data_IF_845050826708
#
_entry.id   IF_845050826708
#
_cell.length_a   1.000
_cell.length_b   1.000
_cell.length_c   1.000
_cell.angle_alpha   90.00
_cell.angle_beta   90.00
_cell.angle_gamma   90.00
#
_symmetry.space_group_name_H-M   'P 1'
#
loop_
_entity.id
_entity.type
_entity.pdbx_description
1 polymer ?
#
# COMPACT_ATOMS: atom_id res chain seq x y z
N UNK A 1 -58.21 -40.70 31.68
CA UNK A 1 -57.79 -42.24 32.84
C UNK A 1 -56.78 -42.21 32.78
N UNK A 2 -55.24 -42.12 33.73
CA UNK A 2 -55.19 -41.90 34.94
C UNK A 2 -54.44 -40.82 35.11
N UNK A 3 -54.25 -39.89 36.41
CA UNK A 3 -53.35 -39.19 37.04
C UNK A 3 -52.48 -40.60 38.40
N UNK A 4 -50.94 -40.21 38.35
CA UNK A 4 -50.25 -40.73 39.36
C UNK A 4 -49.41 -40.12 39.79
N UNK A 5 -48.85 -38.85 40.16
CA UNK A 5 -48.60 -38.29 40.95
C UNK A 5 -47.50 -38.70 42.26
N UNK A 6 -46.28 -38.23 41.66
CA UNK A 6 -45.36 -37.49 42.90
C UNK A 6 -44.59 -38.37 44.16
N UNK A 7 -42.99 -38.59 44.18
CA UNK A 7 -42.36 -37.85 45.30
C UNK A 7 -41.08 -37.76 44.56
N UNK A 8 -40.14 -36.93 45.63
CA UNK A 8 -39.00 -36.28 45.44
C UNK A 8 -37.63 -36.92 45.75
N UNK A 9 -36.69 -36.64 45.60
CA UNK A 9 -35.12 -37.14 46.00
C UNK A 9 -34.52 -35.89 45.98
N UNK A 10 -34.35 -34.74 46.40
CA UNK A 10 -33.42 -35.10 48.01
C UNK A 10 -31.78 -34.66 47.47
N UNK A 11 -31.18 -34.00 47.84
CA UNK A 11 -29.74 -33.06 47.64
C UNK A 11 -28.64 -34.45 48.71
N UNK A 12 -27.57 -34.50 47.74
CA UNK A 12 -26.62 -35.01 48.36
C UNK A 12 -25.68 -34.05 47.40
N UNK A 13 -25.10 -33.34 48.58
CA UNK A 13 -23.67 -32.25 48.23
C UNK A 13 -22.58 -33.27 48.64
N UNK A 14 -21.69 -34.09 47.26
CA UNK A 14 -20.46 -34.30 47.15
C UNK A 14 -19.80 -32.78 46.94
N UNK A 15 -18.79 -32.31 48.12
CA UNK A 15 -18.02 -31.54 47.93
C UNK A 15 -16.89 -32.15 47.32
N UNK A 16 -16.85 -32.06 45.86
CA UNK A 16 -15.50 -32.20 44.66
C UNK A 16 -14.38 -31.12 45.17
N UNK A 17 -13.40 -31.62 45.86
CA UNK A 17 -11.99 -31.00 45.65
C UNK A 17 -11.60 -30.56 44.62
N UNK A 18 -11.75 -29.46 44.36
CA UNK A 18 -11.44 -28.61 42.49
C UNK A 18 -9.63 -28.45 42.84
N UNK A 19 -9.24 -29.31 42.45
CA UNK A 19 -7.33 -28.97 42.58
C UNK A 19 -7.35 -28.23 41.54
N UNK A 20 -7.05 -26.56 41.64
CA UNK A 20 -6.19 -25.49 41.24
C UNK A 20 -5.39 -26.00 40.64
N UNK A 21 -4.81 -26.37 39.18
CA UNK A 21 -4.28 -26.94 38.44
C UNK A 21 -3.76 -25.30 38.02
N UNK A 22 -2.73 -24.49 38.47
CA UNK A 22 -1.98 -23.13 38.57
C UNK A 22 -1.79 -23.36 36.98
N UNK A 23 -2.60 -22.95 35.85
CA UNK A 23 -1.57 -22.29 34.59
C UNK A 23 -1.22 -21.40 34.59
N UNK A 24 0.32 -21.20 34.81
CA UNK A 24 1.16 -20.52 34.49
C UNK A 24 1.01 -19.38 33.71
N UNK A 25 0.92 -18.39 33.64
CA UNK A 25 1.12 -17.81 32.12
C UNK A 25 2.53 -17.76 31.51
N UNK A 26 2.73 -18.12 30.46
CA UNK A 26 3.56 -17.96 29.57
C UNK A 26 3.42 -16.32 28.83
N UNK A 27 3.76 -15.28 29.46
CA UNK A 27 3.72 -13.97 29.20
C UNK A 27 4.51 -14.30 27.91
N UNK A 28 3.83 -14.11 26.81
CA UNK A 28 4.39 -13.64 25.21
C UNK A 28 5.67 -12.95 25.44
N UNK A 29 7.02 -13.12 24.73
CA UNK A 29 7.97 -12.77 24.55
C UNK A 29 7.37 -11.35 23.93
N UNK A 30 7.75 -9.94 23.96
CA UNK A 30 7.85 -9.03 23.48
C UNK A 30 8.54 -9.41 21.86
N UNK A 31 7.98 -8.78 21.13
CA UNK A 31 8.59 -8.70 19.16
C UNK A 31 9.52 -8.07 19.57
N UNK A 32 11.07 -8.82 19.39
CA UNK A 32 12.33 -8.06 19.15
C UNK A 32 12.32 -6.89 19.09
N UNK A 33 12.66 -5.65 19.33
CA UNK A 33 13.23 -4.85 18.70
C UNK A 33 14.60 -4.59 17.98
N UNK A 34 14.16 -3.71 16.99
CA UNK A 34 15.59 -3.91 15.63
C UNK A 34 15.79 -2.79 15.99
N UNK A 35 17.40 -3.01 16.12
CA UNK A 35 18.12 -1.88 16.76
C UNK A 35 18.18 -1.19 15.60
N UNK A 36 17.67 0.60 15.92
CA UNK A 36 17.71 1.46 15.25
C UNK A 36 18.98 1.90 14.96
N UNK A 37 19.89 2.09 14.15
CA UNK A 37 21.01 2.83 13.85
C UNK A 37 22.12 1.50 13.97
N UNK A 38 22.09 1.09 12.65
CA UNK A 38 23.36 0.36 12.01
C UNK A 38 24.29 1.66 11.40
N UNK A 39 25.63 1.99 11.85
CA UNK A 39 26.40 2.72 11.01
C UNK A 39 26.30 2.19 9.67
N UNK A 40 26.32 3.24 8.64
CA UNK A 40 26.49 3.18 7.33
C UNK A 40 27.92 3.27 7.18
N UNK A 41 28.13 1.91 6.22
CA UNK A 41 29.35 1.23 5.40
C UNK A 41 30.47 2.77 5.18
N UNK A 42 30.83 2.82 6.17
CA UNK A 42 31.83 4.25 5.65
C UNK A 42 32.76 4.51 3.82
N UNK A 43 32.79 3.47 3.48
CA UNK A 43 33.57 3.56 2.06
C UNK A 43 33.24 2.85 0.79
N UNK A 44 31.98 1.94 0.90
CA UNK A 44 30.98 1.91 -0.21
C UNK A 44 29.58 2.67 -0.09
N UNK A 45 29.60 3.68 -1.25
CA UNK A 45 28.64 4.88 -1.72
C UNK A 45 27.73 4.04 -2.67
N UNK A 46 27.88 2.66 -3.26
CA UNK A 46 26.83 1.93 -3.96
C UNK A 46 27.72 0.37 -3.67
N UNK A 47 26.52 -0.41 -3.12
CA UNK A 47 26.73 -1.69 -2.75
C UNK A 47 26.14 -2.49 -3.97
N UNK A 48 26.61 -3.64 -4.38
CA UNK A 48 25.75 -4.39 -5.05
C UNK A 48 25.91 -5.45 -3.90
N UNK A 49 24.41 -5.98 -3.86
CA UNK A 49 24.06 -6.57 -2.12
C UNK A 49 23.70 -8.00 -2.67
N UNK A 50 22.90 -8.22 -3.68
CA UNK A 50 22.92 -9.37 -4.33
C UNK A 50 22.50 -9.80 -6.15
N UNK A 51 22.35 -10.74 -6.86
CA UNK A 51 22.00 -10.49 -7.92
C UNK A 51 21.20 -9.75 -8.42
N UNK A 52 21.39 -8.68 -9.43
CA UNK A 52 20.47 -7.76 -9.41
C UNK A 52 20.30 -6.73 -8.76
N UNK A 53 20.41 -7.05 -7.54
CA UNK A 53 20.30 -5.65 -6.35
C UNK A 53 21.33 -4.64 -5.89
N UNK A 54 21.20 -3.82 -5.93
CA UNK A 54 21.91 -2.69 -5.61
C UNK A 54 21.68 -1.77 -4.42
N UNK A 55 21.93 -1.82 -3.48
CA UNK A 55 22.08 -0.19 -2.52
C UNK A 55 22.81 0.84 -3.09
N UNK A 56 22.34 1.76 -3.52
CA UNK A 56 22.87 3.20 -3.20
C UNK A 56 22.59 4.13 -2.02
N UNK A 57 23.76 3.76 -1.15
CA UNK A 57 23.66 5.02 -0.05
C UNK A 57 23.47 6.15 -0.21
N UNK A 58 24.13 6.76 -1.37
CA UNK A 58 24.34 8.17 -2.09
C UNK A 58 22.75 9.12 -1.36
N UNK A 59 21.62 7.82 -2.55
CA UNK A 59 20.30 8.12 -2.62
C UNK A 59 19.60 7.79 -1.83
N UNK A 60 19.57 6.69 -0.77
CA UNK A 60 19.25 6.02 0.05
C UNK A 60 18.48 5.13 -0.44
N UNK A 61 18.61 4.44 -1.66
CA UNK A 61 17.29 3.81 -2.97
C UNK A 61 18.26 2.53 -3.17
N UNK A 62 17.35 1.44 -3.17
CA UNK A 62 17.58 0.26 -3.24
C UNK A 62 17.31 0.42 -5.26
N UNK A 63 18.22 -0.69 -6.03
CA UNK A 63 18.61 -0.33 -7.13
C UNK A 63 17.75 -2.12 -7.82
N UNK A 64 16.65 -2.55 -8.63
CA UNK A 64 16.73 -3.78 -8.43
C UNK A 64 16.45 -3.91 -10.31
N UNK A 65 17.52 -5.10 -10.70
CA UNK A 65 17.29 -4.93 -12.34
C UNK A 65 16.05 -5.60 -12.72
N UNK A 66 15.34 -5.67 -13.69
CA UNK A 66 14.48 -6.00 -14.69
C UNK A 66 14.24 -6.21 -16.24
N UNK A 67 13.26 -6.36 -16.95
CA UNK A 67 12.83 -5.94 -18.18
C UNK A 67 11.35 -6.20 -18.33
N UNK A 68 10.97 -5.34 -19.10
CA UNK A 68 9.50 -5.30 -19.41
C UNK A 68 9.05 -6.56 -20.29
N UNK A 69 8.11 -7.05 -19.96
CA UNK A 69 7.40 -8.47 -20.26
C UNK A 69 6.11 -8.32 -20.71
N UNK A 70 5.08 -7.12 -20.45
CA UNK A 70 3.76 -6.86 -20.88
C UNK A 70 3.65 -5.13 -20.81
N UNK A 71 3.09 -4.87 -21.97
CA UNK A 71 2.45 -3.55 -22.28
C UNK A 71 1.13 -3.41 -22.51
N UNK A 72 0.15 -3.87 -22.95
CA UNK A 72 -0.98 -4.22 -23.14
C UNK A 72 -1.65 -5.47 -22.45
N UNK A 73 -2.97 -4.93 -21.54
CA UNK A 73 -3.87 -5.69 -20.94
C UNK A 73 -4.17 -5.48 -19.11
N UNK A 74 -4.82 -6.07 -18.69
CA UNK A 74 -5.35 -5.83 -17.28
C UNK A 74 -4.09 -6.46 -17.08
N UNK A 75 -4.32 -5.99 -15.95
CA UNK A 75 -2.86 -5.74 -14.55
C UNK A 75 -3.14 -6.49 -13.42
N UNK A 76 -2.68 -7.73 -12.57
CA UNK A 76 -2.53 -8.05 -11.29
C UNK A 76 -1.26 -7.37 -10.65
N UNK A 77 -0.30 -7.30 -11.43
CA UNK A 77 0.96 -7.08 -10.81
C UNK A 77 1.94 -5.65 -11.27
N UNK A 78 2.46 -4.87 -11.20
CA UNK A 78 3.32 -3.64 -11.36
C UNK A 78 4.45 -4.62 -11.51
N UNK A 79 5.11 -5.21 -11.01
CA UNK A 79 6.56 -6.11 -11.30
C UNK A 79 6.35 -7.60 -10.69
N UNK A 80 7.04 -8.50 -11.28
CA UNK A 80 7.15 -9.41 -10.53
C UNK A 80 8.22 -10.29 -10.53
N UNK A 81 7.51 -11.77 -9.57
CA UNK A 81 8.84 -12.97 -9.74
C UNK A 81 8.94 -13.63 -11.11
N UNK A 82 9.45 -14.96 -11.17
CA UNK A 82 8.99 -15.78 -12.14
C UNK A 82 7.35 -16.41 -12.07
N UNK A 83 7.14 -16.43 -13.48
CA UNK A 83 6.09 -17.25 -13.25
C UNK A 83 4.74 -16.45 -13.26
N UNK A 84 4.75 -15.25 -13.81
CA UNK A 84 3.40 -14.06 -13.37
C UNK A 84 4.11 -13.12 -14.67
N UNK A 85 4.70 -13.49 -15.44
CA UNK A 85 4.61 -12.38 -16.34
C UNK A 85 3.81 -12.16 -17.73
N UNK A 86 2.37 -12.83 -17.54
CA UNK A 86 1.69 -12.98 -18.16
C UNK A 86 0.46 -11.56 -17.62
N UNK A 87 0.66 -11.07 -16.56
CA UNK A 87 -0.34 -10.36 -15.87
C UNK A 87 0.27 -9.19 -15.17
N UNK A 88 2.03 -8.78 -15.75
CA UNK A 88 3.02 -7.83 -15.19
C UNK A 88 3.58 -7.30 -16.17
N UNK A 89 3.90 -5.69 -15.83
CA UNK A 89 4.43 -5.20 -16.45
C UNK A 89 6.29 -5.65 -16.75
N UNK A 90 6.39 -5.89 -15.18
CA UNK A 90 7.82 -5.91 -15.23
C UNK A 90 8.45 -7.56 -14.63
N UNK A 91 9.30 -8.04 -14.96
CA UNK A 91 10.17 -9.05 -14.87
C UNK A 91 11.23 -8.82 -13.88
N UNK A 92 11.53 -8.51 -12.61
CA UNK A 92 12.51 -8.70 -12.10
C UNK A 92 13.65 -9.56 -11.82
N UNK A 93 14.90 -8.79 -12.12
CA UNK A 93 15.91 -10.49 -12.19
C UNK A 93 16.54 -10.42 -10.48
N UNK A 94 16.32 -10.60 -9.75
CA UNK A 94 16.26 -10.83 -7.96
C UNK A 94 15.45 -11.80 -7.54
N UNK A 95 15.81 -12.62 -6.75
CA UNK A 95 14.96 -12.75 -5.63
C UNK A 95 14.10 -11.74 -4.24
N UNK A 96 12.55 -12.39 -4.04
CA UNK A 96 12.07 -11.18 -3.32
C UNK A 96 12.64 -11.24 -2.08
N UNK A 97 13.57 -12.15 -1.21
CA UNK A 97 13.98 -12.55 -0.55
C UNK A 97 15.63 -11.33 -0.09
N UNK A 98 16.05 -11.07 -1.36
CA UNK A 98 17.11 -10.42 -2.08
C UNK A 98 16.77 -8.74 -1.18
N UNK A 99 15.35 -8.60 -2.30
CA UNK A 99 14.76 -7.23 -2.22
C UNK A 99 14.08 -6.97 -0.34
N UNK A 100 13.72 -7.86 0.27
CA UNK A 100 13.52 -7.55 1.42
C UNK A 100 14.44 -7.22 2.58
N UNK A 101 15.73 -8.22 2.19
CA UNK A 101 16.95 -7.89 3.08
C UNK A 101 17.53 -6.67 3.09
N UNK A 102 17.86 -5.79 1.31
CA UNK A 102 18.08 -4.87 1.22
C UNK A 102 17.40 -3.71 1.85
N UNK A 103 15.92 -3.62 1.38
CA UNK A 103 15.11 -2.81 1.70
C UNK A 103 15.02 -2.84 3.57
N UNK A 104 15.88 -3.48 4.55
CA UNK A 104 15.96 -3.69 5.58
C UNK A 104 17.69 -2.75 6.14
N UNK A 105 18.03 -3.04 5.23
CA UNK A 105 19.41 -2.09 5.28
C UNK A 105 19.28 -1.32 5.64
N UNK A 106 18.57 -0.72 4.22
CA UNK A 106 18.17 0.98 4.07
C UNK A 106 17.51 1.55 5.75
N UNK A 107 16.99 0.53 6.34
CA UNK A 107 16.28 1.13 7.63
C UNK A 107 14.70 1.10 6.89
N UNK A 108 14.20 -0.01 6.53
CA UNK A 108 13.07 0.13 5.90
C UNK A 108 12.18 -0.92 6.87
N UNK A 109 11.06 -0.67 7.56
CA UNK A 109 10.39 -1.98 8.47
C UNK A 109 9.18 -2.39 7.49
N UNK A 110 8.67 -4.19 6.87
CA UNK A 110 8.13 -4.20 6.26
C UNK A 110 7.18 -4.28 7.74
N UNK A 111 5.56 -4.56 7.05
CA UNK A 111 4.84 -4.90 8.17
C UNK A 111 4.11 -5.85 7.45
N UNK A 112 3.01 -6.12 6.84
CA UNK A 112 2.02 -7.17 6.31
C UNK A 112 1.28 -7.47 5.00
N UNK A 113 1.06 -8.12 4.30
CA UNK A 113 0.00 -8.07 3.14
C UNK A 113 -1.47 -8.04 3.61
N UNK A 114 -2.09 -8.14 2.74
CA UNK A 114 -3.58 -8.25 3.10
C UNK A 114 -3.75 -9.44 3.81
N UNK A 115 -4.52 -9.44 5.31
CA UNK A 115 -4.30 -10.51 5.83
C UNK A 115 -5.91 -11.09 6.34
N UNK A 116 -6.16 -12.20 6.01
CA UNK A 116 -7.87 -12.46 7.07
C UNK A 116 -7.75 -11.90 8.44
N UNK A 117 -8.60 -11.85 8.85
CA UNK A 117 -8.97 -11.32 10.51
C UNK A 117 -10.38 -12.02 10.26
N UNK A 118 -10.18 -13.02 11.50
CA UNK A 118 -10.76 -13.95 11.92
C UNK A 118 -12.17 -13.05 12.94
N UNK A 119 -11.34 -12.09 13.61
CA UNK A 119 -12.15 -11.46 14.61
C UNK A 119 -12.57 -10.40 14.17
N UNK A 120 -12.64 -9.46 12.86
CA UNK A 120 -13.41 -8.38 11.98
C UNK A 120 -14.18 -9.17 10.76
N UNK A 121 -13.98 -10.78 10.60
CA UNK A 121 -14.66 -11.12 9.19
C UNK A 121 -14.00 -10.87 8.31
N UNK A 122 -12.59 -9.96 8.05
CA UNK A 122 -12.81 -9.23 7.03
C UNK A 122 -11.52 -9.34 6.56
N UNK A 123 -10.83 -8.97 5.44
CA UNK A 123 -9.25 -8.46 5.46
C UNK A 123 -8.38 -7.27 6.08
N UNK A 124 -7.89 -7.36 6.70
CA UNK A 124 -7.03 -6.08 7.24
C UNK A 124 -6.18 -5.83 5.83
N UNK A 125 -6.18 -4.30 5.78
CA UNK A 125 -5.54 -3.73 4.60
C UNK A 125 -3.93 -4.42 4.85
N UNK A 126 -3.18 -3.91 3.41
CA UNK A 126 -1.56 -4.24 3.71
C UNK A 126 -0.93 -2.90 4.73
N UNK A 127 -0.23 -3.61 5.58
CA UNK A 127 0.43 -2.40 6.16
C UNK A 127 1.97 -2.60 6.29
N UNK A 128 3.02 -1.28 6.69
CA UNK A 128 4.47 -1.40 6.37
C UNK A 128 4.36 0.32 6.44
N UNK A 129 6.06 0.19 6.02
CA UNK A 129 6.38 1.56 5.63
C UNK A 129 6.10 2.20 4.27
N UNK A 130 5.96 3.20 4.24
CA UNK A 130 5.58 3.45 2.80
C UNK A 130 7.03 3.78 1.45
N UNK A 131 7.04 3.10 0.80
CA UNK A 131 7.84 3.67 -0.11
C UNK A 131 7.15 4.35 -1.50
N UNK A 132 8.29 4.61 -2.64
CA UNK A 132 8.21 5.15 -3.63
C UNK A 132 8.89 4.27 -4.38
N UNK A 133 8.03 3.70 -5.73
CA UNK A 133 8.55 3.35 -6.84
C UNK A 133 8.66 3.81 -8.24
N UNK A 134 10.04 4.47 -9.01
CA UNK A 134 9.94 4.24 -10.06
C UNK A 134 11.15 3.69 -11.24
N UNK A 135 10.57 3.77 -12.35
CA UNK A 135 11.82 2.86 -13.28
C UNK A 135 12.82 3.47 -13.91
N UNK A 136 13.55 3.41 -13.99
CA UNK A 136 14.76 3.87 -15.24
C UNK A 136 15.00 2.84 -16.27
N UNK A 137 15.51 3.73 -17.07
CA UNK A 137 15.89 3.20 -18.89
C UNK A 137 16.85 3.84 -19.19
N UNK A 138 16.87 3.65 -20.26
CA UNK A 138 18.55 3.86 -21.20
C UNK A 138 19.31 4.49 -20.43
N UNK A 139 19.99 3.62 -19.69
CA UNK A 139 20.96 3.75 -18.64
C UNK A 139 20.77 5.32 -17.98
N UNK A 140 19.80 5.03 -17.46
CA UNK A 140 19.20 6.04 -16.68
C UNK A 140 18.84 7.78 -17.37
N UNK A 141 18.50 7.77 -18.72
CA UNK A 141 18.48 9.26 -19.00
C UNK A 141 17.16 9.23 -19.08
N UNK A 142 16.43 7.82 -19.52
CA UNK A 142 14.28 8.16 -18.82
C UNK A 142 14.18 7.36 -17.95
N UNK A 143 13.05 8.16 -16.86
CA UNK A 143 12.67 7.70 -15.28
C UNK A 143 11.17 8.39 -15.78
N UNK A 144 10.34 7.62 -14.76
CA UNK A 144 9.07 7.71 -14.81
C UNK A 144 8.68 7.35 -13.66
N UNK A 145 7.81 7.17 -12.50
CA UNK A 145 6.68 6.66 -12.01
C UNK A 145 6.01 5.97 -12.27
N UNK A 146 6.00 4.78 -11.31
CA UNK A 146 5.23 3.62 -11.38
C UNK A 146 3.45 3.75 -11.49
N UNK A 147 3.27 4.72 -11.30
CA UNK A 147 1.62 5.03 -11.29
C UNK A 147 1.25 5.40 -13.32
N UNK A 148 2.96 6.19 -13.53
CA UNK A 148 2.31 6.44 -15.42
C UNK A 148 2.45 5.14 -16.31
N UNK A 149 2.76 4.45 -15.67
CA UNK A 149 2.62 2.85 -16.83
C UNK A 149 1.45 2.53 -16.09
N UNK A 150 0.37 2.78 -15.41
CA UNK A 150 -0.94 2.59 -15.14
C UNK A 150 -2.25 3.03 -15.68
N UNK A 151 -3.24 2.75 -15.89
CA UNK A 151 -4.03 3.35 -16.72
C UNK A 151 -5.63 2.92 -15.70
N UNK A 152 -6.43 3.51 -14.92
CA UNK A 152 -7.87 3.34 -14.70
C UNK A 152 -8.99 2.94 -15.82
N UNK A 153 -9.53 1.80 -15.40
CA UNK A 153 -10.12 1.23 -16.31
C UNK A 153 -11.49 1.79 -16.57
N UNK A 154 -11.54 1.99 -14.97
CA UNK A 154 -13.49 2.78 -14.84
C UNK A 154 -12.95 4.16 -15.62
N UNK A 155 -11.99 5.30 -15.36
CA UNK A 155 -11.89 6.64 -16.04
C UNK A 155 -11.09 6.60 -17.26
N UNK A 156 -10.39 5.69 -17.49
CA UNK A 156 -9.24 5.86 -19.26
C UNK A 156 -7.90 6.48 -18.56
N UNK A 157 -7.57 6.89 -17.37
CA UNK A 157 -6.60 7.75 -17.07
C UNK A 157 -5.50 6.93 -16.87
N UNK A 158 -4.69 7.96 -16.26
CA UNK A 158 -3.61 7.42 -15.48
C UNK A 158 -3.99 8.26 -13.92
N UNK A 159 -3.84 6.30 -12.81
CA UNK A 159 -3.91 7.07 -11.51
C UNK A 159 -3.61 8.42 -11.04
N UNK A 160 -3.94 8.53 -10.11
CA UNK A 160 -3.30 9.65 -8.72
C UNK A 160 -2.22 8.50 -8.10
N UNK A 161 -1.02 9.35 -8.30
CA UNK A 161 0.37 8.94 -7.45
C UNK A 161 0.35 9.15 -6.27
N UNK A 162 0.74 8.09 -6.15
CA UNK A 162 0.11 8.01 -3.94
C UNK A 162 1.74 6.70 -4.27
N UNK A 163 2.18 6.75 -2.56
CA UNK A 163 3.41 5.75 -2.13
C UNK A 163 3.02 4.13 -2.22
N UNK A 164 3.44 2.99 -2.27
CA UNK A 164 3.50 2.01 -2.27
C UNK A 164 3.97 0.99 -0.42
N UNK A 165 3.30 -0.20 -0.27
CA UNK A 165 3.26 -0.22 1.19
C UNK A 165 4.76 -0.88 1.18
N UNK A 166 5.70 -1.57 1.74
CA UNK A 166 6.07 -2.39 2.01
C UNK A 166 5.99 -3.31 3.00
N UNK A 167 5.11 -4.72 2.16
CA UNK A 167 4.56 -5.79 3.34
C UNK A 167 5.28 -7.15 3.72
N UNK A 168 6.28 -7.23 2.81
CA UNK A 168 7.41 -8.11 2.87
C UNK A 168 6.81 -9.53 2.74
N UNK A 169 5.81 -10.01 2.13
CA UNK A 169 5.22 -11.45 1.89
C UNK A 169 5.35 -11.88 3.26
N UNK A 170 3.76 -12.77 3.15
CA UNK A 170 3.77 -13.96 4.27
C UNK A 170 5.20 -15.51 3.90
N UNK A 171 4.91 -15.72 5.17
CA UNK A 171 6.18 -16.78 5.82
C UNK A 171 5.62 -18.14 5.36
N UNK A 172 6.30 -19.10 4.74
CA UNK A 172 6.06 -21.01 4.66
C UNK A 172 6.34 -20.40 6.54
N UNK A 173 6.05 -22.08 6.79
CA UNK A 173 6.51 -22.76 7.96
C UNK A 173 7.81 -23.48 7.78
N UNK A 174 9.07 -22.67 6.98
CA UNK A 174 10.26 -23.02 6.80
C UNK A 174 10.93 -21.58 6.73
N UNK A 175 9.95 -20.60 7.07
CA UNK A 175 10.09 -19.12 7.43
C UNK A 175 10.87 -18.64 5.75
N UNK A 176 10.82 -19.02 4.92
CA UNK A 176 10.43 -18.47 3.40
C UNK A 176 9.76 -17.66 3.16
N UNK A 177 9.91 -16.44 2.34
CA UNK A 177 9.04 -15.55 1.82
C UNK A 177 8.17 -16.07 0.69
N UNK A 178 7.06 -16.21 0.68
CA UNK A 178 6.22 -17.37 -0.48
C UNK A 178 6.51 -16.71 -1.62
N UNK A 179 6.76 -15.15 -1.98
CA UNK A 179 6.88 -14.16 -2.87
C UNK A 179 8.25 -15.18 -4.19
N UNK A 180 8.94 -16.08 -3.27
CA UNK A 180 10.15 -16.62 -3.91
C UNK A 180 9.88 -17.53 -4.74
N UNK A 181 8.83 -18.15 -4.13
CA UNK A 181 7.82 -19.50 -5.01
C UNK A 181 6.54 -19.14 -6.20
N UNK A 182 5.81 -18.03 -5.35
CA UNK A 182 4.92 -17.61 -5.70
C UNK A 182 4.83 -16.38 -7.10
N UNK A 183 6.04 -15.67 -6.97
CA UNK A 183 6.04 -14.97 -8.28
C UNK A 183 5.78 -13.76 -7.89
N UNK A 184 5.16 -13.32 -6.85
CA UNK A 184 4.32 -12.25 -6.30
C UNK A 184 4.93 -10.86 -5.95
N UNK A 185 5.51 -9.97 -6.40
CA UNK A 185 6.63 -8.67 -6.42
C UNK A 185 5.74 -7.64 -5.96
N UNK A 186 5.42 -6.63 -6.85
CA UNK A 186 4.73 -5.12 -6.68
C UNK A 186 2.90 -5.63 -6.97
N UNK A 187 2.34 -5.95 -6.17
CA UNK A 187 0.80 -6.24 -6.35
C UNK A 187 -0.15 -4.88 -6.38
N UNK A 188 -0.87 -5.02 -7.51
CA UNK A 188 -1.77 -3.86 -7.75
C UNK A 188 -3.44 -4.07 -7.44
N UNK A 189 -3.44 -5.86 -6.79
CA UNK A 189 -4.58 -6.42 -6.07
C UNK A 189 -4.25 -6.95 -5.42
N UNK A 190 -4.95 -7.32 -4.00
CA UNK A 190 -4.63 -7.84 -2.37
C UNK A 190 -4.29 -9.31 -3.02
N UNK A 191 -2.61 -9.60 -2.56
CA UNK A 191 -2.63 -10.71 -2.31
C UNK A 191 -1.68 -11.06 -0.97
N UNK A 192 -1.86 -12.20 -0.35
CA UNK A 192 -1.58 -12.27 0.64
C UNK A 192 0.19 -12.43 0.84
N UNK A 193 0.50 -12.93 -0.48
CA UNK A 193 1.94 -13.36 -1.28
C UNK A 193 3.12 -11.84 -1.05
N UNK A 194 2.49 -11.01 -1.55
CA UNK A 194 2.98 -9.72 -1.85
C UNK A 194 4.04 -9.08 -1.34
N UNK A 195 4.99 -8.85 -1.53
CA UNK A 195 6.24 -8.57 -1.31
C UNK A 195 6.20 -6.66 -1.18
N UNK A 196 5.36 -6.00 -1.94
CA UNK A 196 5.09 -4.74 -2.15
C UNK A 196 3.58 -4.32 -2.34
N UNK A 197 3.05 -3.94 -1.31
CA UNK A 197 1.33 -4.15 -2.22
C UNK A 197 1.08 -2.10 -2.67
N UNK A 198 -0.25 -2.35 -3.32
CA UNK A 198 -0.82 -0.81 -3.43
C UNK A 198 -1.26 -0.76 -1.59
N UNK A 199 -1.45 0.86 -1.51
CA UNK A 199 -1.99 1.47 -0.45
C UNK A 199 -3.64 1.22 -0.27
N UNK A 200 -4.06 0.90 -1.39
CA UNK A 200 -5.34 0.75 -1.38
C UNK A 200 -5.54 -0.62 -1.65
N UNK A 201 -6.59 -1.51 -1.06
CA UNK A 201 -7.38 -2.57 -1.40
C UNK A 201 -7.89 -2.37 -2.90
N UNK A 202 -7.84 -3.83 -3.99
CA UNK A 202 -8.36 -4.00 -4.52
C UNK A 202 -8.46 -5.47 -4.70
N UNK A 203 -9.38 -6.08 -5.40
CA UNK A 203 -9.81 -7.49 -5.34
C UNK A 203 -9.22 -8.11 -6.51
N UNK A 204 -8.78 -9.68 -6.66
CA UNK A 204 -7.93 -9.79 -7.74
C UNK A 204 -8.99 -10.85 -8.67
N UNK A 205 -10.06 -10.32 -8.90
CA UNK A 205 -10.70 -11.33 -10.25
C UNK A 205 -10.59 -10.36 -11.33
N UNK A 206 -10.46 -11.49 -12.05
CA UNK A 206 -9.89 -10.78 -13.51
C UNK A 206 -11.26 -9.86 -14.03
N UNK A 207 -11.82 -10.03 -14.43
CA UNK A 207 -13.22 -8.56 -14.35
C UNK A 207 -13.61 -7.66 -13.70
N UNK A 208 -12.62 -7.63 -12.53
CA UNK A 208 -13.11 -6.16 -11.32
C UNK A 208 -11.44 -5.80 -11.70
N UNK A 209 -10.69 -6.08 -11.98
CA UNK A 209 -9.25 -5.48 -12.22
C UNK A 209 -9.29 -3.90 -12.86
N UNK A 210 -8.80 -3.56 -11.65
CA UNK A 210 -9.14 -2.00 -11.45
C UNK A 210 -8.16 -0.80 -12.71
N UNK A 211 -6.81 -1.61 -12.94
CA UNK A 211 -5.70 -1.38 -13.95
C UNK A 211 -5.40 -2.07 -14.76
N UNK A 212 -5.23 -1.70 -16.10
CA UNK A 212 -4.63 -1.96 -17.06
C UNK A 212 -3.48 -1.15 -17.46
N UNK A 213 -2.08 -1.58 -18.77
CA UNK A 213 -1.23 -1.51 -18.83
C UNK A 213 -1.22 -0.21 -19.88
N UNK A 214 -0.44 1.08 -19.13
CA UNK A 214 -0.54 2.70 -20.31
C UNK A 214 0.75 2.17 -20.91
N UNK A 215 0.31 1.16 -22.39
CA UNK A 215 0.88 1.35 -23.37
C UNK A 215 1.75 2.57 -23.90
N UNK A 216 1.57 3.47 -24.31
CA UNK A 216 2.24 4.52 -24.62
C UNK A 216 3.16 4.88 -23.63
N UNK A 217 3.19 4.83 -22.67
CA UNK A 217 4.09 5.29 -21.48
C UNK A 217 5.00 4.14 -21.26
N UNK A 218 4.99 2.86 -21.40
CA UNK A 218 5.84 1.88 -21.01
C UNK A 218 6.79 1.67 -22.25
N UNK A 219 8.03 1.45 -22.37
CA UNK A 219 9.21 1.26 -22.99
C UNK A 219 8.58 0.17 -23.63
N UNK A 220 9.50 -0.15 -25.42
CA UNK A 220 9.30 -1.58 -25.63
C UNK A 220 9.57 -2.65 -25.17
N UNK A 221 9.19 -3.83 -25.32
CA UNK A 221 8.90 -5.23 -25.03
C UNK A 221 10.61 -5.80 -24.51
N UNK A 222 10.84 -6.17 -23.66
CA UNK A 222 12.37 -6.61 -23.29
C UNK A 222 13.53 -5.33 -23.02
N UNK A 223 12.90 -4.30 -23.18
CA UNK A 223 14.15 -3.17 -22.51
C UNK A 223 13.80 -2.98 -21.27
N UNK A 224 15.61 -3.28 -20.57
CA UNK A 224 15.98 -3.17 -19.65
C UNK A 224 15.78 -2.19 -18.46
N UNK A 225 15.31 -2.52 -17.58
CA UNK A 225 15.09 -1.36 -16.68
C UNK A 225 15.09 -1.47 -15.33
N UNK A 226 15.19 -0.46 -14.11
CA UNK A 226 15.94 -0.68 -13.16
C UNK A 226 14.67 -0.10 -12.14
N UNK A 227 13.89 -0.52 -11.33
CA UNK A 227 12.91 -0.39 -10.34
C UNK A 227 13.86 0.17 -9.40
N UNK A 228 13.85 1.68 -8.61
CA UNK A 228 14.02 2.02 -7.73
C UNK A 228 13.30 2.29 -6.84
N UNK A 229 13.90 2.10 -5.15
CA UNK A 229 12.94 1.71 -4.15
C UNK A 229 13.50 2.70 -3.42
N UNK A 230 12.37 3.69 -2.75
CA UNK A 230 13.03 4.52 -1.47
C UNK A 230 11.76 4.60 -0.47
N UNK A 231 12.76 5.45 0.48
CA UNK A 231 11.48 5.82 1.81
C UNK A 231 10.31 6.52 0.97
N UNK A 232 9.19 6.56 1.12
CA UNK A 232 8.30 7.95 0.15
C UNK A 232 8.80 8.91 1.24
N UNK A 233 8.20 10.20 0.18
CA UNK A 233 8.18 11.34 0.74
C UNK A 233 6.79 12.12 0.88
N UNK A 234 6.46 12.74 1.40
CA UNK A 234 5.16 13.36 1.72
C UNK A 234 4.73 14.53 -0.06
N UNK A 235 4.03 14.15 -0.88
CA UNK A 235 3.77 14.57 -1.84
C UNK A 235 3.08 15.91 -1.85
N UNK A 236 3.09 17.32 -2.13
CA UNK A 236 1.92 18.08 -2.35
C UNK A 236 1.22 18.12 -3.43
N UNK A 237 0.01 17.62 -2.95
CA UNK A 237 -1.24 17.66 -3.54
C UNK A 237 -1.91 18.85 -3.82
N UNK A 238 -2.16 19.65 -5.18
CA UNK A 238 -3.08 20.39 -5.46
C UNK A 238 -4.80 19.75 -5.15
N UNK A 239 -5.16 20.64 -4.25
CA UNK A 239 -7.13 19.92 -3.88
C UNK A 239 -7.84 21.36 -4.09
N UNK A 240 -8.68 20.72 -5.03
CA UNK A 240 -9.58 21.72 -5.60
C UNK A 240 -11.26 21.32 -5.29
N UNK A 241 -12.27 22.26 -5.02
CA UNK A 241 -13.42 21.43 -5.34
C UNK A 241 -14.13 22.76 -5.84
N UNK A 242 -14.97 22.46 -7.40
CA UNK A 242 -15.22 23.31 -8.21
C UNK A 242 -16.92 23.25 -7.70
N UNK A 243 -17.83 24.10 -8.54
CA UNK A 243 -19.29 24.67 -7.56
C UNK A 243 -19.96 23.84 -8.01
N UNK A 244 -19.49 22.88 -8.52
CA UNK A 244 -20.67 21.30 -8.77
C UNK A 244 -20.43 20.35 -7.04
N UNK A 245 -19.56 20.76 -6.92
CA UNK A 245 -19.10 19.72 -4.91
C UNK A 245 -18.17 19.09 -5.79
N UNK A 246 -17.75 18.83 -6.71
CA UNK A 246 -17.00 17.78 -7.38
C UNK A 246 -15.08 18.11 -6.64
N UNK A 247 -14.54 16.80 -6.27
CA UNK A 247 -13.23 17.33 -5.81
C UNK A 247 -12.53 17.11 -6.82
N UNK A 248 -11.21 17.60 -7.20
CA UNK A 248 -9.82 17.17 -7.79
C UNK A 248 -8.69 17.15 -6.90
N UNK A 249 -7.90 16.31 -7.11
CA UNK A 249 -6.46 16.50 -6.68
C UNK A 249 -5.26 16.30 -8.06
N UNK A 250 -4.64 17.23 -7.97
CA UNK A 250 -3.58 17.32 -9.05
C UNK A 250 -4.17 17.31 -10.62
N UNK A 251 -5.67 18.06 -10.58
CA UNK A 251 -6.33 18.36 -11.74
C UNK A 251 -7.26 17.56 -12.38
N UNK A 252 -7.28 16.26 -11.40
CA UNK A 252 -7.68 15.09 -11.84
C UNK A 252 -8.66 15.01 -11.04
N UNK A 253 -10.36 14.34 -11.39
CA UNK A 253 -11.64 14.08 -10.68
C UNK A 253 -10.99 13.22 -9.65
N UNK A 254 -11.15 13.29 -8.47
CA UNK A 254 -11.37 12.68 -6.78
C UNK A 254 -12.88 12.22 -6.48
N UNK A 255 -12.87 10.97 -5.90
CA UNK A 255 -13.82 10.60 -5.00
C UNK A 255 -13.43 11.21 -3.39
N UNK A 256 -14.61 11.38 -2.59
CA UNK A 256 -14.17 11.83 -1.40
C UNK A 256 -13.89 10.84 -0.69
N UNK A 257 -13.39 9.66 -1.09
CA UNK A 257 -13.04 8.19 -0.48
C UNK A 257 -11.67 8.62 -1.07
N UNK A 258 -11.16 8.99 -2.07
CA UNK A 258 -9.39 9.37 -3.14
C UNK A 258 -8.76 10.40 -2.07
N UNK A 259 -10.18 11.32 -1.73
CA UNK A 259 -9.39 12.80 -0.85
C UNK A 259 -8.83 12.37 0.44
N UNK A 260 -9.84 11.14 0.75
CA UNK A 260 -9.52 10.81 2.59
C UNK A 260 -8.59 9.93 2.07
N UNK A 261 -7.85 9.56 1.41
CA UNK A 261 -7.27 8.08 1.37
C UNK A 261 -5.71 9.11 0.70
N UNK A 262 -5.98 10.00 -0.18
CA UNK A 262 -4.84 11.05 -0.21
C UNK A 262 -4.21 11.16 0.90
N UNK A 263 -5.12 12.40 1.71
CA UNK A 263 -5.01 13.27 3.29
C UNK A 263 -4.09 12.18 3.68
N UNK A 264 -4.41 10.80 4.13
CA UNK A 264 -4.61 10.18 4.91
C UNK A 264 -3.19 9.93 4.92
N UNK A 265 -3.16 9.25 3.87
CA UNK A 265 -1.00 9.07 2.90
C UNK A 265 -0.41 9.95 3.83
N UNK A 266 -0.49 10.60 3.26
CA UNK A 266 0.60 12.40 3.48
C UNK A 266 0.29 12.86 4.95
N UNK A 267 -0.38 12.76 5.57
CA UNK A 267 -0.25 12.12 7.46
C UNK A 267 0.64 11.09 8.13
N UNK A 268 0.40 9.92 7.37
CA UNK A 268 1.29 9.06 7.48
C UNK A 268 3.06 9.39 7.59
N UNK A 269 3.02 10.05 6.36
CA UNK A 269 4.68 10.74 5.79
C UNK A 269 4.86 11.76 6.94
N UNK A 270 3.97 12.78 7.17
CA UNK A 270 4.09 13.51 8.03
C UNK A 270 2.98 13.81 8.94
N UNK A 271 2.85 13.83 9.97
CA UNK A 271 1.30 13.40 10.63
C UNK A 271 1.54 15.14 11.24
N UNK A 272 2.52 16.22 11.24
CA UNK A 272 1.86 17.45 11.05
C UNK A 272 1.92 18.23 9.87
N UNK A 273 1.35 17.71 9.05
CA UNK A 273 1.16 18.02 7.29
C UNK A 273 -0.56 18.24 7.78
N UNK A 274 -0.82 19.30 7.66
CA UNK A 274 -2.06 19.89 7.03
C UNK A 274 -2.61 19.94 6.05
N UNK A 275 -3.31 19.08 4.80
CA UNK A 275 -3.94 19.52 3.83
C UNK A 275 -4.75 20.99 3.63
N UNK A 276 -4.47 22.08 2.41
CA UNK A 276 -5.02 23.11 2.13
C UNK A 276 -6.35 22.03 1.00
N UNK A 277 -7.81 22.82 0.66
CA UNK A 277 -8.40 22.28 0.10
C UNK A 277 -9.24 24.04 -0.39
N UNK A 278 -9.39 24.18 -1.55
CA UNK A 278 -9.70 25.27 -2.39
C UNK A 278 -10.87 24.89 -2.83
N UNK A 279 -11.97 26.03 -2.19
CA UNK A 279 -12.95 25.74 -3.15
C UNK A 279 -13.38 27.22 -4.13
N UNK A 280 -13.68 26.76 -5.02
CA UNK A 280 -14.18 27.66 -6.35
C UNK A 280 -15.93 27.81 -6.54
N UNK A 281 -16.23 28.69 -5.90
CA UNK A 281 -17.57 28.77 -5.74
C UNK A 281 -18.27 27.56 -5.96
N UNK A 282 -17.91 27.14 -4.94
CA UNK A 282 -18.51 25.59 -4.00
C UNK A 282 -19.92 25.81 -3.41
N UNK A 283 -21.03 25.53 -3.40
CA UNK A 283 -22.41 25.55 -2.64
C UNK A 283 -21.86 25.36 -1.04
N UNK A 284 -22.26 26.34 -0.30
CA UNK A 284 -22.58 26.13 1.19
C UNK A 284 -22.44 24.99 1.52
N UNK A 285 -23.59 24.39 1.16
CA UNK A 285 -24.21 22.71 1.56
C UNK A 285 -23.14 21.57 1.54
N UNK A 286 -22.71 22.21 -0.01
CA UNK A 286 -21.57 20.93 -0.37
C UNK A 286 -19.65 21.01 0.11
N UNK A 287 -19.94 22.49 0.53
CA UNK A 287 -18.65 22.46 1.67
C UNK A 287 -18.71 21.87 2.62
N UNK A 288 -20.09 21.97 3.32
CA UNK A 288 -20.18 21.35 4.85
C UNK A 288 -20.38 20.21 4.38
N UNK A 289 -20.79 19.56 3.94
CA UNK A 289 -20.98 17.64 3.64
C UNK A 289 -19.60 17.52 3.46
N UNK A 290 -18.38 17.87 2.75
CA UNK A 290 -17.20 17.35 2.58
C UNK A 290 -16.62 17.88 3.47
N UNK A 291 -16.26 18.71 4.55
CA UNK A 291 -15.77 18.83 5.61
C UNK A 291 -16.32 18.14 6.57
N UNK A 292 -17.45 18.00 6.90
CA UNK A 292 -17.73 16.54 7.73
C UNK A 292 -17.33 15.47 7.59
N UNK A 293 -17.35 15.26 6.41
CA UNK A 293 -16.72 13.66 5.84
C UNK A 293 -15.61 13.67 6.51
N UNK A 294 -14.94 14.39 5.97
CA UNK A 294 -13.10 14.83 6.23
C UNK A 294 -13.36 14.78 7.71
N UNK A 295 -13.95 15.59 8.46
CA UNK A 295 -13.75 15.44 10.01
C UNK A 295 -14.30 14.43 10.81
N UNK A 296 -15.10 13.63 10.00
CA UNK A 296 -15.19 11.96 10.65
C UNK A 296 -14.70 10.91 10.25
N UNK A 297 -13.35 11.23 9.38
CA UNK A 297 -12.47 10.57 9.47
C UNK A 297 -11.52 10.98 10.08
N UNK A 298 -11.50 11.44 10.51
CA UNK A 298 -10.39 12.51 11.77
C UNK A 298 -9.65 13.23 10.79
N UNK A 299 -9.66 13.90 10.10
CA UNK A 299 -8.74 14.58 8.70
C UNK A 299 -9.13 16.07 9.81
N UNK A 300 -8.15 16.86 9.70
CA UNK A 300 -8.11 18.21 9.61
C UNK A 300 -7.34 18.65 8.48
N UNK A 301 -7.99 20.18 7.80
CA UNK A 301 -7.82 20.23 7.00
C UNK A 301 -7.80 22.05 6.50
N UNK A 302 -6.97 23.00 5.91
CA UNK A 302 -7.61 23.76 5.94
C UNK A 302 -8.20 24.51 4.42
N UNK A 303 -9.12 25.42 4.62
CA UNK A 303 -9.81 25.97 3.44
C UNK A 303 -9.57 27.33 3.10
N UNK A 304 -9.33 27.12 1.66
CA UNK A 304 -9.18 28.65 0.78
C UNK A 304 -10.21 28.81 -0.15
N UNK A 305 -10.61 30.44 0.28
CA UNK A 305 -12.04 30.38 -0.88
C UNK A 305 -10.89 31.27 -1.89
N UNK A 306 -11.74 30.40 -3.44
CA UNK A 306 -10.77 31.12 -4.54
C UNK A 306 -12.41 32.20 -5.10
N UNK A 307 -12.16 33.11 -5.11
CA UNK A 307 -13.28 34.40 -4.97
C UNK A 307 -13.20 34.52 -7.11
N UNK A 308 -14.24 34.48 -7.32
CA UNK A 308 -14.45 34.84 -8.82
C UNK A 308 -14.32 35.95 -9.30
N UNK A 309 -12.73 35.92 -9.78
CA UNK A 309 -12.58 37.26 -10.26
C UNK A 309 -13.59 37.70 -11.45
N UNK A 310 -14.22 38.61 -10.59
CA UNK A 310 -15.30 39.09 -11.87
C UNK A 310 -14.69 39.70 -12.80
N UNK A 311 -15.05 39.43 -13.76
CA UNK A 311 -15.17 40.04 -15.46
C UNK A 311 -16.14 41.28 -14.63
N UNK A 312 -14.74 41.99 -15.12
CA UNK A 312 -15.51 44.10 -15.16
C UNK A 312 -15.64 43.93 -16.26
N UNK A 313 -16.94 43.80 -16.37
CA UNK A 313 -17.24 44.70 -17.60
C UNK A 313 -17.02 46.15 -17.39
N UNK A 314 -16.48 46.55 -18.24
CA UNK A 314 -16.65 47.67 -18.84
C UNK A 314 -16.87 47.98 -20.13
#
# INVERSE_FOLDING_TARGET
MRNLAKTPVGILCAAGVFVFSTATGAAGEPPASFPSTMPAPASQRVLRFADGVTIDWTTRALRVDGSIVLREGPLEFLACFAGKEHESIVRLHASGTSIFMALGLLGLAPGHPPRWSDDERSFAPPDGELIDIAFEWDAGRSRANAFSWLREVEYGREPLPRPWVFAGSKRSEDATLLCDRSGVGVALVDFSDSLICLTRSHVSRDEELWADAHTAAIPPLKTPVTMVIRAARPLKHEVTVDFRGVAFVDGRFASTADLIDVIQLQRKLDPQRVQTVTFEGTLRSDRAALLGTLSAAGLKVETREQGNKETRRQ
#
